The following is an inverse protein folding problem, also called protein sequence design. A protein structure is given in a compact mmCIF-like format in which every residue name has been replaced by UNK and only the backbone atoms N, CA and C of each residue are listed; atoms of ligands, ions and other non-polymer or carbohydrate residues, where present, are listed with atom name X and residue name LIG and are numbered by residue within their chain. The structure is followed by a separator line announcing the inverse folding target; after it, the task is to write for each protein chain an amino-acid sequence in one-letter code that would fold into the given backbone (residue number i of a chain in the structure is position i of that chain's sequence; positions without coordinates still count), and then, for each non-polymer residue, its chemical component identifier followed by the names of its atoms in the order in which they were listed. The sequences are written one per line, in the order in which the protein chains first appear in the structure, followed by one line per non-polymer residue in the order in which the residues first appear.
data_IF_747085882661
#
_entry.id   IF_747085882661
#
_cell.length_a   1.000
_cell.length_b   1.000
_cell.length_c   1.000
_cell.angle_alpha   90.00
_cell.angle_beta   90.00
_cell.angle_gamma   90.00
#
_symmetry.space_group_name_H-M   'P 1'
#
loop_
_entity.id
_entity.type
_entity.pdbx_description
1 polymer ?
#
# COMPACT_ATOMS: atom_id res chain seq x y z
N UNK A 1 4.21 15.44 -6.98
CA UNK A 1 3.86 14.36 -6.24
C UNK A 1 2.73 13.70 -6.50
N UNK A 2 3.06 12.54 -6.71
CA UNK A 2 1.79 11.20 -7.46
C UNK A 2 2.28 10.23 -6.62
N UNK A 3 1.15 9.37 -6.02
CA UNK A 3 0.68 8.17 -5.50
C UNK A 3 0.51 6.85 -6.31
N UNK A 4 0.72 6.02 -5.94
CA UNK A 4 0.02 4.49 -6.50
C UNK A 4 -0.70 3.53 -5.82
N UNK A 5 -1.80 3.49 -6.47
CA UNK A 5 -2.51 2.41 -5.76
C UNK A 5 -2.65 0.75 -6.03
N UNK A 6 -2.80 -0.06 -5.06
CA UNK A 6 -2.41 -1.38 -5.58
C UNK A 6 -3.79 -2.51 -5.17
N UNK A 7 -3.88 -3.61 -5.45
CA UNK A 7 -4.95 -4.14 -4.87
C UNK A 7 -3.91 -5.62 -3.84
N UNK A 8 -4.47 -5.69 -2.47
CA UNK A 8 -3.36 -6.51 -1.93
C UNK A 8 -4.45 -7.95 -2.04
N UNK A 9 -4.16 -8.94 -2.40
CA UNK A 9 -4.47 -10.14 -2.65
C UNK A 9 -3.84 -11.15 -1.40
N UNK A 10 -5.12 -11.65 -0.82
CA UNK A 10 -4.94 -13.15 0.05
C UNK A 10 -4.78 -12.46 1.33
N UNK A 11 -4.83 -10.71 1.89
CA UNK A 11 -5.24 -9.93 2.84
C UNK A 11 -6.65 -9.64 3.19
N UNK A 12 -7.15 -9.77 4.43
CA UNK A 12 -8.32 -9.56 4.74
C UNK A 12 -8.56 -7.77 5.47
N UNK A 13 -7.00 -7.79 6.36
CA UNK A 13 -7.44 -6.27 6.80
C UNK A 13 -5.78 -5.76 6.37
N UNK A 14 -5.51 -4.87 7.61
CA UNK A 14 -4.83 -4.07 7.77
C UNK A 14 -3.54 -4.83 8.85
N UNK A 15 -3.84 -5.74 10.05
CA UNK A 15 -2.96 -5.73 10.75
C UNK A 15 -2.76 -7.02 10.07
N UNK A 16 -3.45 -8.03 9.52
CA UNK A 16 -2.97 -8.91 8.12
C UNK A 16 -1.63 -9.00 7.50
N UNK A 17 -1.50 -7.27 7.05
CA UNK A 17 -0.77 -6.93 6.11
C UNK A 17 -0.07 -6.67 6.76
N UNK A 18 0.07 -5.97 8.14
CA UNK A 18 1.37 -6.05 8.88
C UNK A 18 2.25 -6.92 9.19
N UNK A 19 1.56 -8.04 9.46
CA UNK A 19 2.18 -9.28 9.56
C UNK A 19 2.48 -10.00 8.68
N UNK A 20 2.11 -9.88 7.43
CA UNK A 20 2.70 -10.22 5.62
C UNK A 20 4.07 -9.62 5.69
N UNK A 21 3.92 -8.34 6.04
CA UNK A 21 5.44 -7.29 5.95
C UNK A 21 6.61 -8.02 6.94
N UNK A 22 6.04 -8.41 8.11
CA UNK A 22 7.08 -9.10 8.29
C UNK A 22 7.98 -10.70 8.02
N UNK A 23 7.23 -11.23 7.49
CA UNK A 23 8.37 -12.29 6.24
C UNK A 23 9.07 -11.82 5.51
N UNK A 24 10.57 -12.47 5.71
CA UNK A 24 11.79 -11.89 5.14
C UNK A 24 11.79 -11.77 3.46
N UNK A 25 11.03 -12.26 3.13
CA UNK A 25 10.55 -12.54 1.64
C UNK A 25 9.45 -11.29 1.22
N UNK A 26 8.83 -10.39 1.92
CA UNK A 26 8.20 -9.51 1.53
C UNK A 26 9.13 -8.25 2.63
N UNK A 27 10.24 -8.25 2.73
CA UNK A 27 11.24 -7.26 3.05
C UNK A 27 12.89 -7.41 2.30
N UNK A 28 13.53 -6.19 2.58
CA UNK A 28 15.08 -5.78 1.64
C UNK A 28 15.49 -4.90 2.35
N UNK A 29 16.94 -5.15 2.66
CA UNK A 29 18.22 -4.56 3.41
C UNK A 29 17.53 -3.01 2.51
N UNK A 30 17.76 -1.92 2.47
CA UNK A 30 18.37 -0.52 2.17
C UNK A 30 19.67 0.25 2.72
N UNK A 31 20.92 1.00 1.80
CA UNK A 31 21.33 1.34 2.34
C UNK A 31 20.94 2.69 3.43
N UNK A 32 20.46 3.20 3.42
CA UNK A 32 20.06 4.39 4.32
C UNK A 32 19.08 3.74 5.68
N UNK A 33 18.50 2.97 5.49
CA UNK A 33 17.68 2.40 6.52
C UNK A 33 18.24 1.13 6.93
N UNK A 34 18.39 1.22 8.85
CA UNK A 34 19.01 0.05 9.57
C UNK A 34 18.19 -1.07 9.68
N UNK A 35 17.06 -1.05 9.45
CA UNK A 35 15.68 -1.98 9.42
C UNK A 35 15.97 -2.09 7.90
N UNK A 36 15.18 -3.57 7.73
CA UNK A 36 14.79 -4.19 6.84
C UNK A 36 13.46 -3.38 6.03
N UNK A 37 13.14 -2.86 5.16
CA UNK A 37 11.82 -2.55 4.51
C UNK A 37 10.84 -2.88 3.87
N UNK A 38 9.34 -3.31 3.93
CA UNK A 38 8.78 -4.25 3.25
C UNK A 38 8.72 -3.44 1.74
N UNK A 39 8.77 -4.54 1.25
CA UNK A 39 8.70 -4.64 -0.26
C UNK A 39 7.25 -5.06 -0.86
N UNK A 40 7.00 -4.35 -2.18
CA UNK A 40 6.01 -5.25 -2.83
C UNK A 40 6.45 -5.41 -4.52
N UNK A 41 6.23 -6.46 -4.97
CA UNK A 41 6.48 -7.12 -6.14
C UNK A 41 5.90 -6.92 -6.88
N UNK A 42 6.32 -5.93 -8.05
CA UNK A 42 5.13 -5.86 -9.23
C UNK A 42 5.87 -6.03 -10.77
N UNK A 43 5.07 -6.35 -11.66
CA UNK A 43 5.38 -6.78 -13.31
C UNK A 43 6.04 -5.75 -14.03
N UNK A 44 5.46 -4.02 -13.49
CA UNK A 44 6.02 -3.58 -14.60
C UNK A 44 6.38 -1.75 -13.56
N UNK A 45 7.42 -1.26 -14.26
CA UNK A 45 8.19 0.01 -13.51
C UNK A 45 7.12 0.92 -14.06
N UNK A 46 6.94 1.97 -12.82
CA UNK A 46 6.04 3.16 -12.96
C UNK A 46 6.92 4.05 -14.12
N UNK A 47 6.50 4.29 -15.10
CA UNK A 47 7.15 5.91 -16.25
C UNK A 47 6.94 7.18 -15.40
N UNK A 48 6.48 7.28 -14.36
CA UNK A 48 6.64 8.51 -13.37
C UNK A 48 7.10 8.12 -12.35
N UNK A 49 8.24 7.30 -11.66
CA UNK A 49 9.08 7.57 -10.71
C UNK A 49 9.76 8.46 -9.66
N UNK A 50 10.13 9.85 -10.65
CA UNK A 50 10.29 10.42 -10.36
C UNK A 50 9.31 11.88 -9.62
N UNK A 51 8.36 11.98 -10.05
CA UNK A 51 6.80 12.25 -9.30
C UNK A 51 6.71 11.37 -7.82
N UNK A 52 6.71 10.17 -8.13
CA UNK A 52 6.39 8.98 -6.86
C UNK A 52 7.53 9.36 -5.79
N UNK A 53 8.58 9.29 -6.12
CA UNK A 53 9.76 9.46 -5.42
C UNK A 53 9.77 10.72 -4.23
N UNK A 54 8.62 12.24 -4.69
CA UNK A 54 9.12 13.30 -4.56
C UNK A 54 7.85 13.12 -3.35
N UNK A 55 7.88 12.26 -2.47
CA UNK A 55 6.64 12.13 -1.11
C UNK A 55 5.62 11.28 -1.41
N UNK A 56 5.53 10.26 -2.58
CA UNK A 56 4.06 9.53 -3.05
C UNK A 56 4.39 8.64 -2.15
N UNK A 57 2.98 8.28 -2.58
CA UNK A 57 2.62 7.37 -1.36
C UNK A 57 1.81 5.74 -1.87
N UNK A 58 1.92 4.49 -1.54
CA UNK A 58 1.26 3.12 -2.33
C UNK A 58 0.10 3.31 -1.12
N UNK A 59 -1.05 3.26 -2.06
CA UNK A 59 -2.08 3.15 -1.23
C UNK A 59 -2.77 1.54 -1.21
N UNK A 60 -2.97 1.11 -0.24
CA UNK A 60 -3.72 -0.69 -0.06
C UNK A 60 -5.24 -0.78 -0.04
N UNK A 61 -5.71 -1.55 -1.85
CA UNK A 61 -6.89 -1.83 -1.62
C UNK A 61 -7.13 -3.47 -1.24
N UNK A 62 -7.70 -3.55 0.25
CA UNK A 62 -7.82 -4.55 1.26
C UNK A 62 -9.56 -5.09 0.99
N UNK A 63 -9.64 -6.00 0.87
CA UNK A 63 -11.18 -6.27 0.70
C UNK A 63 -12.43 -5.36 0.50
N UNK A 64 -12.06 -4.53 -1.05
CA UNK A 64 -12.78 -4.01 -2.01
C UNK A 64 -12.65 -2.46 -1.33
N UNK A 65 -11.82 -1.84 -0.26
CA UNK A 65 -11.82 -0.88 0.12
C UNK A 65 -10.15 -0.49 -0.07
N UNK A 66 -10.12 1.20 -0.01
CA UNK A 66 -8.60 1.65 0.32
C UNK A 66 -8.63 1.83 1.57
N UNK A 67 -7.44 1.30 2.93
CA UNK A 67 -7.70 1.20 3.43
C UNK A 67 -6.47 1.75 4.46
N UNK A 68 -5.64 1.49 3.52
CA UNK A 68 -4.21 2.26 4.22
C UNK A 68 -2.92 2.47 2.91
N UNK A 69 -2.32 3.42 3.36
CA UNK A 69 -0.89 4.03 2.70
C UNK A 69 0.70 3.51 3.10
N UNK A 70 1.54 3.25 2.63
CA UNK A 70 2.62 3.80 2.71
C UNK A 70 3.60 4.83 2.01
N UNK A 71 4.45 5.45 2.62
CA UNK A 71 5.25 6.23 1.89
C UNK A 71 6.16 4.83 0.84
N UNK A 72 6.31 5.61 -0.42
CA UNK A 72 7.06 4.83 -1.50
C UNK A 72 8.90 5.37 -1.11
N UNK A 73 9.61 4.89 -0.62
CA UNK A 73 11.04 5.22 -0.38
C UNK A 73 12.05 4.67 -1.36
N UNK A 74 11.72 3.57 -2.20
CA UNK A 74 12.56 3.56 -3.27
C UNK A 74 11.49 2.59 -4.44
N UNK A 75 12.61 2.36 -5.76
CA UNK A 75 11.88 1.83 -6.45
C UNK A 75 12.97 1.09 -7.59
N UNK A 76 13.23 -0.23 -7.48
CA UNK A 76 14.17 -0.81 -7.61
C UNK A 76 14.06 -1.72 -9.02
N UNK A 77 14.47 -2.38 -10.06
CA UNK A 77 13.90 -3.43 -10.91
C UNK A 77 14.78 -4.67 -10.38
N UNK A 78 13.98 -5.36 -10.39
CA UNK A 78 14.22 -6.92 -9.95
C UNK A 78 14.43 -8.31 -11.05
N UNK A 79 15.02 -8.99 -11.11
CA UNK A 79 14.92 -10.34 -11.82
C UNK A 79 13.98 -11.13 -10.96
N UNK A 80 13.14 -11.28 -11.85
CA UNK A 80 11.90 -12.92 -11.17
C UNK A 80 12.35 -13.92 -11.29
N UNK A 81 11.60 -14.51 -10.43
CA UNK A 81 12.28 -16.27 -10.95
C UNK A 81 11.92 -16.72 -12.41
N UNK A 82 11.09 -16.25 -13.39
CA UNK A 82 10.74 -16.79 -14.46
C UNK A 82 11.91 -15.72 -15.38
N UNK A 83 12.75 -15.28 -15.01
CA UNK A 83 13.80 -14.65 -15.42
C UNK A 83 13.21 -13.00 -16.33
N UNK A 84 12.17 -12.79 -16.18
CA UNK A 84 11.22 -11.62 -16.74
C UNK A 84 12.05 -10.90 -15.75
N UNK A 85 12.07 -9.12 -15.71
CA UNK A 85 12.32 -8.08 -14.89
C UNK A 85 10.79 -7.73 -14.21
N UNK A 86 11.05 -7.46 -13.46
CA UNK A 86 9.98 -6.61 -12.17
C UNK A 86 10.35 -5.59 -11.72
N UNK A 87 9.52 -5.13 -11.12
CA UNK A 87 9.91 -4.02 -10.45
C UNK A 87 9.63 -4.14 -8.68
N UNK A 88 10.68 -3.44 -7.75
CA UNK A 88 10.33 -3.94 -6.58
C UNK A 88 9.99 -2.46 -5.94
N UNK A 89 9.00 -2.11 -5.25
CA UNK A 89 8.46 -1.18 -4.89
C UNK A 89 9.02 -1.40 -3.16
N UNK A 90 9.82 0.14 -2.73
CA UNK A 90 9.94 -0.07 -1.18
C UNK A 90 9.63 0.66 -0.25
N UNK A 91 9.27 0.23 0.70
CA UNK A 91 7.69 1.52 1.18
C UNK A 91 8.61 1.50 3.01
N UNK A 92 8.10 2.56 3.28
CA UNK A 92 8.10 2.96 4.86
C UNK A 92 7.65 1.81 5.51
N UNK A 93 8.16 1.64 6.51
CA UNK A 93 7.37 0.34 7.75
C UNK A 93 6.11 1.10 8.12
N UNK A 94 5.92 2.54 8.38
CA UNK A 94 4.92 2.73 8.84
C UNK A 94 3.55 2.90 8.08
N UNK A 95 2.21 2.01 8.44
CA UNK A 95 1.37 1.85 8.05
C UNK A 95 0.37 2.54 8.33
N UNK A 96 0.17 3.70 7.43
CA UNK A 96 -0.72 4.92 7.81
C UNK A 96 -2.34 4.57 7.67
N UNK A 97 -3.09 4.67 8.17
CA UNK A 97 -4.72 4.57 7.90
C UNK A 97 -5.20 5.77 7.68
N UNK A 98 -6.12 5.52 5.87
CA UNK A 98 -6.86 6.35 5.06
C UNK A 98 -8.12 5.69 5.86
N UNK A 99 -9.31 6.97 5.03
CA UNK A 99 -10.55 7.45 5.25
C UNK A 99 -11.10 6.06 4.24
N UNK A 100 -11.48 5.34 4.74
CA UNK A 100 -12.53 4.19 3.85
C UNK A 100 -12.85 4.38 2.35
N UNK A 101 -12.53 3.49 1.09
CA UNK A 101 -13.22 4.19 0.01
C UNK A 101 -13.24 3.49 -0.81
N UNK A 102 -14.29 2.77 -1.51
CA UNK A 102 -14.83 1.74 -2.41
C UNK A 102 -13.68 2.13 -3.27
N UNK A 103 -13.54 0.60 -3.94
CA UNK A 103 -12.45 1.00 -5.01
C UNK A 103 -12.79 -0.46 -6.00
N UNK A 104 -13.29 -0.21 -7.30
CA UNK A 104 -13.77 -1.59 -8.27
C UNK A 104 -12.64 -2.44 -8.63
N UNK A 105 -12.39 -3.49 -8.70
CA UNK A 105 -11.46 -4.00 -8.60
C UNK A 105 -10.13 -4.31 -9.86
N UNK A 106 -9.14 -4.01 -9.73
CA UNK A 106 -8.39 -3.53 -11.37
C UNK A 106 -7.18 -4.56 -10.76
N UNK A 107 -6.54 -4.36 -12.13
CA UNK A 107 -5.28 -5.39 -12.05
C UNK A 107 -3.90 -5.19 -12.09
N UNK A 108 -2.73 -4.95 -11.00
CA UNK A 108 -1.59 -4.84 -11.16
C UNK A 108 -1.53 -3.25 -10.05
N UNK A 109 -1.31 -2.41 -10.48
CA UNK A 109 -1.25 -0.92 -10.15
C UNK A 109 -1.73 -0.32 -10.79
N UNK A 110 -2.01 1.35 -10.04
CA UNK A 110 -2.62 2.54 -11.06
C UNK A 110 -2.00 3.55 -10.39
N UNK A 111 -1.82 4.86 -11.03
CA UNK A 111 -1.35 6.25 -10.37
C UNK A 111 -2.83 6.53 -9.83
N UNK A 112 -2.46 7.00 -8.60
CA UNK A 112 -3.12 7.64 -7.76
C UNK A 112 -3.06 9.03 -7.54
N UNK A 113 -3.98 10.09 -8.13
CA UNK A 113 -3.58 11.87 -7.93
C UNK A 113 -4.07 11.93 -6.26
N UNK A 114 -2.70 13.31 -5.80
CA UNK A 114 -3.13 13.64 -4.86
C UNK A 114 -4.43 13.84 -4.43
N UNK A 115 -5.23 14.53 -4.97
CA UNK A 115 -6.36 15.35 -5.10
C UNK A 115 -7.92 14.06 -5.47
N UNK A 116 -7.29 12.73 -5.44
CA UNK A 116 -8.19 11.72 -5.22
C UNK A 116 -7.69 10.35 -4.61
N UNK A 117 -7.13 10.97 -3.94
CA UNK A 117 -6.29 9.92 -2.39
C UNK A 117 -6.98 9.88 -1.57
N UNK A 118 -7.53 9.05 -0.81
CA UNK A 118 -8.33 9.25 0.81
C UNK A 118 -7.42 10.03 1.65
N UNK A 119 -7.91 11.10 2.80
CA UNK A 119 -6.94 11.75 3.73
C UNK A 119 -6.41 10.62 4.45
N UNK A 120 -5.75 11.17 5.58
CA UNK A 120 -4.77 10.16 6.55
C UNK A 120 -6.43 9.93 7.43
N UNK A 121 -6.72 8.96 8.47
CA UNK A 121 -7.54 9.19 9.41
C UNK A 121 -6.83 9.88 10.79
N UNK A 122 -7.29 11.06 11.23
CA UNK A 122 -6.12 11.79 12.12
C UNK A 122 -6.77 10.78 13.50
N UNK A 123 -5.73 10.27 13.95
CA UNK A 123 -5.87 8.88 15.29
C UNK A 123 -6.99 9.87 16.76
N UNK A 124 -8.11 9.59 16.22
CA UNK A 124 -8.57 9.65 17.87
C UNK A 124 -9.82 7.96 17.08
N UNK A 125 -9.23 7.45 16.16
CA UNK A 125 -9.99 5.77 16.03
C UNK A 125 -9.12 5.04 15.75
N UNK A 126 -8.42 4.67 16.84
CA UNK A 126 -8.05 3.30 17.36
C UNK A 126 -8.70 2.89 18.25
N UNK A 127 -10.36 2.68 17.59
CA UNK A 127 -11.14 1.64 18.36
C UNK A 127 -10.78 0.42 17.36
N UNK A 128 -10.65 -0.75 18.85
CA UNK A 128 -10.33 -1.87 18.38
C UNK A 128 -11.85 -2.53 17.79
N UNK A 129 -12.22 -1.87 16.93
CA UNK A 129 -13.60 -2.41 16.20
C UNK A 129 -13.29 -3.33 15.21
N UNK A 130 -13.72 -4.70 14.95
CA UNK A 130 -13.37 -6.37 14.76
C UNK A 130 -14.16 -5.53 13.08
N UNK A 131 -13.51 -6.31 12.01
CA UNK A 131 -13.78 -5.72 10.59
C UNK A 131 -15.58 -6.02 10.14
N UNK A 132 -16.12 -6.91 10.78
CA UNK A 132 -17.54 -7.22 10.29
C UNK A 132 -18.52 -5.84 11.40
N UNK A 133 -17.96 -4.89 11.75
CA UNK A 133 -18.98 -3.64 12.47
C UNK A 133 -18.43 -2.65 11.37
N UNK A 134 -16.92 -2.82 10.69
CA UNK A 134 -16.88 -1.66 9.97
C UNK A 134 -17.51 -1.37 8.70
N UNK A 135 -17.82 -2.64 8.29
CA UNK A 135 -18.91 -2.26 7.18
C UNK A 135 -20.07 -1.82 7.00
N UNK A 136 -20.73 -1.96 8.14
CA UNK A 136 -22.26 -1.76 8.80
C UNK A 136 -22.30 -0.01 8.49
N UNK A 137 -21.07 0.45 9.74
CA UNK A 137 -21.23 1.79 9.50
C UNK A 137 -20.77 2.74 8.25
N UNK A 138 -20.26 2.26 7.48
CA UNK A 138 -20.24 2.97 6.06
C UNK A 138 -21.69 2.54 5.41
N UNK A 139 -22.28 1.48 5.34
CA UNK A 139 -23.65 1.68 4.72
C UNK A 139 -24.56 2.58 5.11
N UNK A 140 -24.60 3.30 6.52
CA UNK A 140 -25.61 3.78 7.69
C UNK A 140 -25.41 5.26 7.08
N UNK A 141 -24.23 6.06 6.63
CA UNK A 141 -23.51 7.02 6.00
C UNK A 141 -23.62 7.96 7.57
N UNK A 142 -23.09 7.32 8.31
CA UNK A 142 -22.99 8.58 9.68
C UNK A 142 -21.38 8.79 9.79
#
# INVERSE_FOLDING_TARGET
MLNLIKLVVGVSSVEELAERQKDPHNTRQHPHHSARLPVVHTRTFPRQSEEILQGGSLYRVISGLIQCRQQVLDLQTETRGDGTQGTLILLSPEIIRVEPRAMRPFQGWRYLKPADAPPDLSGTQSSNLPPHLQKELTLLGL
#
